data_IF_887055399483
#
_entry.id   IF_887055399483
#
_cell.length_a   1.000
_cell.length_b   1.000
_cell.length_c   1.000
_cell.angle_alpha   90.00
_cell.angle_beta   90.00
_cell.angle_gamma   90.00
#
_symmetry.space_group_name_H-M   'P 1'
#
loop_
_entity.id
_entity.type
_entity.pdbx_description
1 polymer ?
#
# COMPACT_ATOMS: atom_id res chain seq x y z
N UNK A 1 29.85 17.21 -8.92
CA UNK A 1 29.47 15.66 -8.80
C UNK A 1 28.47 16.41 -7.90
N UNK A 2 26.92 16.15 -7.99
CA UNK A 2 25.64 15.86 -7.33
C UNK A 2 25.10 15.50 -6.29
N UNK A 3 25.00 15.22 -5.08
CA UNK A 3 24.84 14.35 -3.80
C UNK A 3 23.03 14.80 -3.74
N UNK A 4 22.31 13.63 -4.22
CA UNK A 4 21.27 13.56 -3.68
C UNK A 4 20.63 12.53 -2.83
N UNK A 5 19.98 12.85 -1.76
CA UNK A 5 19.62 11.95 -0.56
C UNK A 5 18.34 11.38 -0.74
N UNK A 6 18.58 10.17 -0.53
CA UNK A 6 16.57 9.58 -0.48
C UNK A 6 16.58 8.80 1.01
N UNK A 7 15.29 8.93 1.27
CA UNK A 7 14.74 8.09 2.21
C UNK A 7 13.74 7.11 2.25
N UNK A 8 13.48 6.01 2.63
CA UNK A 8 12.42 5.28 2.78
C UNK A 8 11.95 5.51 3.85
N UNK A 9 10.41 5.84 3.91
CA UNK A 9 9.68 5.74 5.72
C UNK A 9 8.35 4.58 5.11
N UNK A 10 8.30 4.15 6.16
CA UNK A 10 7.19 2.95 6.54
C UNK A 10 6.73 2.93 8.07
N UNK A 11 5.60 2.53 8.08
CA UNK A 11 5.09 2.77 9.57
C UNK A 11 4.70 1.20 10.30
N UNK A 12 4.55 0.94 11.49
CA UNK A 12 4.41 -0.37 11.64
C UNK A 12 4.09 -0.02 12.86
N UNK A 13 3.28 -1.24 13.31
CA UNK A 13 2.36 -1.49 14.32
C UNK A 13 2.65 -3.08 15.02
N UNK A 14 3.79 -3.13 16.64
CA UNK A 14 4.20 -4.06 17.14
C UNK A 14 4.99 -4.72 16.39
N UNK A 15 5.63 -4.16 15.47
CA UNK A 15 7.00 -4.60 14.62
C UNK A 15 6.55 -5.41 13.58
N UNK A 16 5.38 -5.36 13.28
CA UNK A 16 4.86 -5.24 11.73
C UNK A 16 4.59 -4.50 10.62
N UNK A 17 5.10 -4.53 9.50
CA UNK A 17 4.86 -3.18 8.65
C UNK A 17 3.38 -2.88 8.28
N UNK A 18 2.78 -1.74 8.49
CA UNK A 18 1.11 -1.54 8.24
C UNK A 18 1.49 -0.85 7.34
N UNK A 19 1.97 0.38 7.05
CA UNK A 19 2.36 1.51 5.63
C UNK A 19 3.52 1.40 5.08
N UNK A 20 3.52 2.20 3.76
CA UNK A 20 4.81 2.45 3.44
C UNK A 20 4.47 2.55 1.88
N UNK A 21 5.33 3.02 1.19
CA UNK A 21 5.37 2.77 -0.18
C UNK A 21 4.69 2.11 -1.46
N UNK A 22 4.61 1.07 -1.26
CA UNK A 22 3.97 0.23 -2.05
C UNK A 22 2.25 0.11 -1.80
N UNK A 23 2.23 0.01 -0.54
CA UNK A 23 0.72 0.47 0.39
C UNK A 23 0.13 1.64 -0.11
N UNK A 24 0.55 2.52 -0.04
CA UNK A 24 0.31 4.19 -0.36
C UNK A 24 -0.04 4.24 -1.84
N UNK A 25 1.21 3.69 -2.62
CA UNK A 25 0.51 3.33 -4.24
C UNK A 25 -1.03 2.58 -4.58
N UNK A 26 -1.13 1.54 -3.73
CA UNK A 26 -2.51 0.78 -4.15
C UNK A 26 -3.41 1.77 -3.58
N UNK A 27 -3.42 2.12 -2.39
CA UNK A 27 -4.60 3.10 -2.15
C UNK A 27 -4.65 4.28 -2.91
N UNK A 28 -3.89 5.09 -3.01
CA UNK A 28 -4.49 6.09 -3.92
C UNK A 28 -4.98 5.46 -5.53
N UNK A 29 -3.91 4.58 -6.10
CA UNK A 29 -4.71 4.25 -6.95
C UNK A 29 -6.26 3.38 -6.92
N UNK A 30 -6.87 2.48 -5.71
CA UNK A 30 -8.04 2.08 -5.51
C UNK A 30 -8.83 3.37 -5.55
N UNK A 31 -8.28 4.76 -5.01
CA UNK A 31 -9.72 5.94 -4.98
C UNK A 31 -9.07 6.87 -6.11
N UNK A 32 -8.26 6.61 -7.05
CA UNK A 32 -8.70 6.93 -8.82
C UNK A 32 -9.63 6.07 -9.30
N UNK A 33 -9.42 4.79 -9.27
CA UNK A 33 -10.19 3.52 -10.71
C UNK A 33 -11.40 3.31 -9.53
N UNK A 34 -11.70 3.60 -8.49
CA UNK A 34 -12.59 2.30 -7.77
C UNK A 34 -12.69 1.02 -8.08
N UNK A 35 -11.81 0.47 -7.97
CA UNK A 35 -11.59 -0.76 -7.65
C UNK A 35 -10.18 -1.44 -7.54
N UNK A 36 -10.44 -2.68 -6.82
CA UNK A 36 -9.00 -3.02 -6.32
C UNK A 36 -8.20 -3.58 -7.51
N UNK A 37 -9.04 -4.18 -8.51
CA UNK A 37 -8.37 -5.17 -9.13
C UNK A 37 -7.89 -4.10 -10.51
N UNK A 38 -9.11 -2.95 -10.71
CA UNK A 38 -7.85 -2.15 -12.29
C UNK A 38 -6.17 -1.56 -11.05
N UNK A 39 -6.53 -1.09 -9.86
CA UNK A 39 -5.70 -0.40 -9.04
C UNK A 39 -3.94 -1.48 -9.00
N UNK A 40 -4.62 -3.18 -8.95
CA UNK A 40 -3.65 -3.97 -8.82
C UNK A 40 -2.71 -3.81 -9.94
N UNK A 41 -3.82 -3.77 -11.33
CA UNK A 41 -2.98 -3.89 -12.49
C UNK A 41 -2.36 -2.85 -12.53
N UNK A 42 -2.77 -1.33 -12.31
CA UNK A 42 -2.25 -0.27 -12.65
C UNK A 42 -1.01 -0.01 -11.78
N UNK A 43 -0.86 -0.61 -10.71
CA UNK A 43 0.73 -0.64 -10.29
C UNK A 43 1.45 -2.01 -10.01
N UNK A 44 1.36 -2.64 -10.93
CA UNK A 44 1.88 -3.59 -11.43
C UNK A 44 2.03 -4.93 -10.22
N UNK A 45 1.22 -5.19 -9.52
CA UNK A 45 0.87 -6.64 -8.92
C UNK A 45 -0.67 -7.08 -8.86
N UNK A 46 -0.25 -8.44 -8.30
CA UNK A 46 -1.54 -9.58 -8.35
C UNK A 46 -2.46 -8.94 -7.53
N UNK A 47 -3.96 -8.78 -8.08
CA UNK A 47 -5.27 -8.90 -7.37
C UNK A 47 -5.08 -9.48 -5.92
N UNK A 48 -4.39 -10.68 -5.98
CA UNK A 48 -4.31 -11.29 -4.52
C UNK A 48 -3.13 -10.59 -3.81
N UNK A 49 -2.14 -10.09 -4.16
CA UNK A 49 -1.13 -9.43 -3.56
C UNK A 49 -1.90 -7.96 -3.03
N UNK A 50 -2.70 -7.17 -3.75
CA UNK A 50 -3.11 -6.09 -3.45
C UNK A 50 -4.17 -6.61 -2.83
N UNK A 51 -4.91 -7.80 -2.57
CA UNK A 51 -5.83 -8.05 -1.62
C UNK A 51 -5.40 -8.25 -0.09
N UNK A 52 -4.14 -9.10 0.12
CA UNK A 52 -3.46 -9.11 1.00
C UNK A 52 -3.25 -8.42 1.74
N UNK A 53 -2.56 -7.54 1.25
CA UNK A 53 -1.84 -5.76 1.23
C UNK A 53 -2.98 -5.23 2.64
N UNK A 54 -4.37 -4.93 1.21
CA UNK A 54 -5.67 -4.45 2.02
C UNK A 54 -6.05 -5.03 3.46
N UNK A 55 -6.35 -6.28 3.47
CA UNK A 55 -7.11 -7.40 4.50
C UNK A 55 -5.41 -7.23 5.91
N UNK A 56 -4.04 -6.95 5.11
CA UNK A 56 -3.45 -7.07 6.48
C UNK A 56 -3.51 -5.39 6.91
N UNK A 57 -3.25 -4.19 6.55
CA UNK A 57 -3.62 -3.36 6.85
C UNK A 57 -4.26 -3.14 7.50
N UNK A 58 -5.68 -3.45 7.11
CA UNK A 58 -7.30 -3.31 8.19
C UNK A 58 -7.09 -4.26 9.40
N UNK A 59 -6.40 -5.45 9.16
CA UNK A 59 -6.21 -6.26 10.85
C UNK A 59 -5.52 -5.74 11.53
N UNK A 60 -4.77 -4.79 11.39
CA UNK A 60 -3.51 -4.04 11.88
C UNK A 60 -3.91 -2.63 12.46
N UNK A 61 -4.46 -1.84 11.85
CA UNK A 61 -4.80 -0.60 11.88
C UNK A 61 -6.67 -0.62 12.72
N UNK A 62 -7.01 -2.05 12.91
CA UNK A 62 -8.65 -2.11 13.25
C UNK A 62 -9.42 -1.34 12.81
N UNK A 63 -9.53 -0.70 11.72
CA UNK A 63 -10.45 0.41 10.45
C UNK A 63 -10.48 -0.31 9.38
N UNK A 64 -11.87 0.01 8.74
CA UNK A 64 -11.84 -0.18 7.45
C UNK A 64 -10.89 0.72 6.30
N UNK A 65 -10.64 0.28 5.17
CA UNK A 65 -9.82 1.08 4.41
C UNK A 65 -10.63 1.43 3.04
N UNK A 66 -10.84 0.10 2.57
CA UNK A 66 -11.54 -0.16 1.13
C UNK A 66 -13.15 -1.08 1.20
#
# INVERSE_FOLDING_TARGET
>A
MFMEIRSKVWLEIEGRPVFGRGRRFLLEAIDTCGSINQAAKEINISYRKAWGYIKAMEERLGIKLV
#
